data_IF_598328618624
#
_entry.id   IF_598328618624
#
_cell.length_a   1.000
_cell.length_b   1.000
_cell.length_c   1.000
_cell.angle_alpha   90.00
_cell.angle_beta   90.00
_cell.angle_gamma   90.00
#
_symmetry.space_group_name_H-M   'P 1'
#
loop_
_entity.id
_entity.type
_entity.pdbx_description
1 polymer ?
#
# COMPACT_ATOMS: atom_id res chain seq x y z
N UNK A 1 -63.16 20.20 32.49
CA UNK A 1 -62.85 21.88 32.43
C UNK A 1 -61.80 21.74 33.04
N UNK A 2 -60.78 22.44 32.40
CA UNK A 2 -59.36 22.65 32.38
C UNK A 2 -58.36 23.25 31.07
N UNK A 3 -58.76 24.63 31.04
CA UNK A 3 -57.97 25.33 29.61
C UNK A 3 -56.90 24.90 29.32
N UNK A 4 -56.20 24.67 28.21
CA UNK A 4 -54.89 24.44 27.56
C UNK A 4 -54.47 26.23 27.50
N UNK A 5 -53.32 26.71 28.19
CA UNK A 5 -53.09 27.97 28.13
C UNK A 5 -51.18 28.07 27.10
N UNK A 6 -51.98 28.48 25.52
CA UNK A 6 -51.06 28.89 24.22
C UNK A 6 -49.91 29.76 25.24
N UNK A 7 -48.24 29.04 24.98
CA UNK A 7 -47.24 30.18 25.31
C UNK A 7 -46.98 30.76 23.92
N UNK A 8 -46.33 32.38 24.20
CA UNK A 8 -46.62 33.31 23.39
C UNK A 8 -45.37 33.16 22.52
N UNK A 9 -45.44 33.27 21.08
CA UNK A 9 -43.74 33.41 20.30
C UNK A 9 -42.73 34.38 21.28
N UNK A 10 -41.72 33.64 21.74
CA UNK A 10 -40.27 34.02 22.14
C UNK A 10 -39.59 33.40 20.76
N UNK A 11 -38.85 34.69 20.20
CA UNK A 11 -37.78 34.50 18.82
C UNK A 11 -36.55 33.48 19.69
N UNK A 12 -36.73 32.27 19.22
CA UNK A 12 -35.23 31.20 19.52
C UNK A 12 -34.60 32.16 18.54
N UNK A 13 -33.70 32.79 19.09
CA UNK A 13 -31.89 33.61 18.94
C UNK A 13 -31.38 32.38 17.98
N UNK A 14 -30.98 32.80 16.75
CA UNK A 14 -29.82 31.68 16.19
C UNK A 14 -28.71 32.49 16.68
N UNK A 15 -28.38 31.77 18.12
CA UNK A 15 -27.00 31.75 18.25
C UNK A 15 -26.39 31.18 17.06
N UNK A 16 -25.56 32.34 16.39
CA UNK A 16 -24.55 32.59 15.17
C UNK A 16 -23.32 32.32 16.00
N UNK A 17 -23.23 30.12 15.23
CA UNK A 17 -22.12 29.93 15.39
C UNK A 17 -21.46 30.48 14.37
N UNK A 18 -20.75 31.79 14.17
CA UNK A 18 -19.90 31.89 13.29
C UNK A 18 -18.21 31.47 12.79
N UNK A 19 -18.08 31.53 14.59
CA UNK A 19 -16.74 31.48 14.33
C UNK A 19 -15.75 30.28 14.96
N UNK A 20 -16.31 29.04 14.07
CA UNK A 20 -15.35 27.48 14.11
C UNK A 20 -15.35 27.19 12.86
N UNK A 21 -15.87 27.19 11.67
CA UNK A 21 -15.83 26.88 10.17
C UNK A 21 -14.85 27.07 9.82
N UNK A 22 -14.01 28.21 9.67
CA UNK A 22 -12.82 28.67 8.96
C UNK A 22 -11.55 28.05 9.22
N UNK A 23 -11.81 28.00 10.72
CA UNK A 23 -10.46 27.31 11.08
C UNK A 23 -10.72 25.55 10.54
N UNK A 24 -11.41 24.87 10.68
CA UNK A 24 -11.69 23.53 10.28
C UNK A 24 -11.24 23.43 8.61
N UNK A 25 -11.47 23.90 7.95
CA UNK A 25 -11.70 24.37 6.71
C UNK A 25 -10.20 24.20 5.99
N UNK A 26 -9.73 25.60 6.66
CA UNK A 26 -8.42 26.15 6.42
C UNK A 26 -7.18 25.07 6.57
N UNK A 27 -7.35 24.28 7.68
CA UNK A 27 -6.83 23.20 8.48
C UNK A 27 -6.76 21.98 7.64
N UNK A 28 -8.04 21.93 6.77
CA UNK A 28 -7.74 20.42 5.96
C UNK A 28 -6.96 21.14 4.67
N UNK A 29 -6.95 21.83 4.16
CA UNK A 29 -5.74 22.46 3.28
C UNK A 29 -4.39 22.26 3.46
N UNK A 30 -4.34 22.50 4.69
CA UNK A 30 -3.11 21.98 5.28
C UNK A 30 -2.42 20.56 5.13
N UNK A 31 -0.98 20.63 4.73
CA UNK A 31 -0.39 18.93 4.43
C UNK A 31 -0.68 18.10 5.10
N UNK A 32 -1.22 17.21 5.50
CA UNK A 32 -1.29 15.96 6.55
C UNK A 32 0.17 15.57 7.26
N UNK A 33 1.14 16.18 6.38
CA UNK A 33 2.54 16.38 7.08
C UNK A 33 2.42 17.09 8.28
N UNK A 34 2.00 18.20 8.66
CA UNK A 34 2.30 19.34 9.60
C UNK A 34 1.56 18.96 10.62
N UNK A 35 0.89 18.04 10.40
CA UNK A 35 -0.34 17.67 11.53
C UNK A 35 0.02 16.45 12.29
N UNK A 36 1.36 16.00 11.80
CA UNK A 36 1.44 14.58 12.72
C UNK A 36 1.37 13.13 11.73
N UNK A 37 0.87 13.61 10.48
CA UNK A 37 1.03 12.39 9.68
C UNK A 37 2.12 12.31 8.70
N UNK A 38 3.43 12.25 8.74
CA UNK A 38 4.94 12.48 7.81
C UNK A 38 4.83 11.77 6.75
N UNK A 39 4.54 10.24 6.69
CA UNK A 39 4.54 9.83 5.88
C UNK A 39 3.57 9.63 4.33
N UNK A 40 2.44 10.19 4.87
CA UNK A 40 1.42 9.88 4.27
C UNK A 40 0.35 10.80 3.57
N UNK A 41 0.44 11.71 2.35
CA UNK A 41 -0.16 13.06 2.26
C UNK A 41 -2.02 13.10 1.87
N UNK A 42 -2.66 11.62 2.23
CA UNK A 42 -3.84 11.67 2.37
C UNK A 42 -4.37 11.41 3.64
N UNK A 43 -5.82 12.76 3.23
CA UNK A 43 -7.01 12.28 4.12
C UNK A 43 -7.84 11.17 3.96
N UNK A 44 -8.16 11.13 5.10
CA UNK A 44 -9.16 9.62 5.13
C UNK A 44 -10.10 10.17 6.57
N UNK A 45 -11.62 9.77 6.02
CA UNK A 45 -12.21 9.82 6.98
C UNK A 45 -11.75 9.70 8.53
N UNK A 46 -11.09 8.74 9.00
CA UNK A 46 -10.90 8.07 10.05
C UNK A 46 -9.76 8.69 10.54
N UNK A 47 -8.97 9.56 9.76
CA UNK A 47 -7.85 10.92 10.25
C UNK A 47 -8.41 12.24 10.60
N UNK A 48 -9.36 12.43 10.02
CA UNK A 48 -10.29 13.75 9.69
C UNK A 48 -11.13 13.72 11.21
N UNK A 49 -11.94 12.70 11.44
CA UNK A 49 -12.29 12.49 12.40
C UNK A 49 -11.53 12.36 14.00
N UNK A 50 -10.01 11.74 13.94
CA UNK A 50 -8.92 11.77 15.01
C UNK A 50 -8.72 13.21 14.99
N UNK A 51 -8.91 13.90 13.71
CA UNK A 51 -8.35 15.45 14.25
C UNK A 51 -9.43 16.28 14.76
N UNK A 52 -10.38 16.16 14.46
CA UNK A 52 -11.69 17.09 14.74
C UNK A 52 -11.68 16.24 16.70
N UNK A 53 -11.60 14.95 16.80
CA UNK A 53 -11.72 14.66 18.18
C UNK A 53 -10.59 15.14 18.98
N UNK A 54 -8.70 15.58 18.46
CA UNK A 54 -8.15 15.79 19.01
C UNK A 54 -7.95 17.69 19.36
N UNK A 55 -8.78 18.32 18.23
CA UNK A 55 -8.94 19.88 18.21
C UNK A 55 -9.98 20.38 18.73
N UNK A 56 -11.48 19.64 18.83
CA UNK A 56 -12.27 20.09 19.42
C UNK A 56 -13.49 19.37 20.60
N UNK A 57 -12.39 18.05 20.65
CA UNK A 57 -13.10 16.93 22.02
C UNK A 57 -14.82 16.59 21.71
N UNK A 58 -14.55 16.20 20.20
CA UNK A 58 -16.23 15.98 19.65
C UNK A 58 -15.69 14.74 18.94
N UNK A 59 -16.64 13.71 19.26
CA UNK A 59 -16.75 12.61 18.33
C UNK A 59 -17.63 12.52 17.29
N UNK A 60 -17.57 11.86 16.06
CA UNK A 60 -18.30 11.77 15.22
C UNK A 60 -18.34 10.20 14.69
N UNK A 61 -19.54 9.74 14.13
CA UNK A 61 -19.34 8.81 13.44
C UNK A 61 -18.89 8.78 11.99
N UNK A 62 -18.24 7.99 11.63
CA UNK A 62 -17.56 8.11 10.47
C UNK A 62 -18.32 8.88 8.86
N UNK A 63 -19.37 8.28 8.88
CA UNK A 63 -20.59 8.77 8.25
C UNK A 63 -20.63 9.74 8.09
N UNK A 64 -20.80 10.73 9.53
CA UNK A 64 -21.01 12.03 10.07
C UNK A 64 -19.90 12.71 9.37
N UNK A 65 -18.68 12.43 9.95
CA UNK A 65 -17.76 13.11 9.17
C UNK A 65 -17.68 13.30 7.41
N UNK A 66 -18.16 12.65 6.85
CA UNK A 66 -18.26 12.36 5.24
C UNK A 66 -19.33 13.77 5.24
N UNK A 67 -20.19 13.34 5.88
CA UNK A 67 -21.37 14.67 6.04
C UNK A 67 -21.24 15.83 6.34
N UNK A 68 -20.01 16.08 7.16
CA UNK A 68 -19.48 17.49 7.57
C UNK A 68 -18.52 17.64 6.15
N UNK A 69 -17.66 16.79 5.76
CA UNK A 69 -17.06 17.79 4.85
C UNK A 69 -17.71 17.94 3.44
N UNK A 70 -18.52 17.54 3.39
CA UNK A 70 -19.52 17.85 1.79
C UNK A 70 -19.96 19.01 2.15
N UNK A 71 -20.55 19.29 3.22
CA UNK A 71 -21.05 20.63 3.58
C UNK A 71 -20.28 21.76 3.36
N UNK A 72 -18.75 21.61 3.60
CA UNK A 72 -17.72 22.42 3.84
C UNK A 72 -16.69 22.40 2.65
N UNK A 73 -17.92 22.00 1.39
CA UNK A 73 -17.41 21.56 -0.52
C UNK A 73 -16.25 20.89 -0.27
N UNK A 74 -16.00 19.87 0.58
CA UNK A 74 -14.96 18.93 -0.06
C UNK A 74 -15.62 17.48 -0.44
N UNK A 75 -14.66 17.00 -1.53
CA UNK A 75 -14.77 16.01 -1.81
C UNK A 75 -14.19 14.79 -2.36
N UNK A 76 -14.40 13.51 -2.55
CA UNK A 76 -13.27 13.03 -3.11
C UNK A 76 -12.31 12.82 -3.77
N UNK A 77 -10.93 13.01 -3.94
CA UNK A 77 -10.52 13.57 -5.33
C UNK A 77 -8.94 12.37 -5.43
N UNK A 78 -8.97 12.67 -6.69
CA UNK A 78 -7.23 11.48 -6.88
C UNK A 78 -6.63 12.83 -6.77
N UNK A 79 -5.24 12.74 -5.84
CA UNK A 79 -4.70 13.71 -5.75
C UNK A 79 -3.54 13.35 -7.04
N UNK A 80 -2.95 14.49 -7.74
CA UNK A 80 -1.90 14.80 -8.62
C UNK A 80 -0.58 14.98 -7.92
N UNK A 81 0.28 13.74 -8.57
CA UNK A 81 1.87 13.79 -7.89
C UNK A 81 2.60 15.03 -8.75
N UNK A 82 3.46 16.01 -7.90
CA UNK A 82 4.01 16.91 -8.42
C UNK A 82 5.37 16.98 -8.17
N UNK A 83 6.92 16.59 -8.81
CA UNK A 83 7.75 16.59 -8.52
C UNK A 83 8.23 18.31 -7.80
N UNK A 84 9.05 18.36 -6.73
CA UNK A 84 9.49 19.22 -6.45
C UNK A 84 10.65 20.33 -7.08
N UNK A 85 11.30 19.88 -7.94
CA UNK A 85 11.98 20.45 -9.18
C UNK A 85 11.78 20.23 -10.80
N UNK A 86 10.08 20.89 -10.60
CA UNK A 86 9.19 20.63 -11.67
C UNK A 86 10.07 21.32 -13.13
N UNK A 87 10.05 20.75 -14.26
CA UNK A 87 10.57 21.15 -15.48
C UNK A 87 9.26 21.05 -16.54
N UNK A 88 8.31 22.34 -16.77
CA UNK A 88 6.98 22.48 -17.36
C UNK A 88 7.13 21.78 -18.87
N UNK A 89 8.45 22.34 -19.15
CA UNK A 89 8.46 21.54 -20.96
C UNK A 89 8.87 20.59 -20.80
N UNK A 90 9.74 19.70 -20.26
CA UNK A 90 9.85 18.28 -20.16
C UNK A 90 8.49 17.28 -19.47
N UNK A 91 7.78 18.29 -19.01
CA UNK A 91 6.27 17.07 -18.87
C UNK A 91 5.28 17.18 -20.44
N UNK A 92 5.25 18.50 -20.91
CA UNK A 92 4.75 18.35 -22.23
C UNK A 92 4.75 17.17 -22.85
N UNK A 93 6.04 16.72 -22.95
CA UNK A 93 6.64 15.84 -23.75
C UNK A 93 6.46 14.57 -23.02
N UNK A 94 6.55 14.72 -22.07
CA UNK A 94 5.86 12.94 -21.40
C UNK A 94 4.94 12.54 -20.97
N UNK A 95 3.63 13.63 -20.97
CA UNK A 95 2.48 13.33 -21.09
C UNK A 95 1.86 12.81 -22.44
N UNK A 96 2.06 13.10 -23.63
CA UNK A 96 2.06 12.44 -24.56
C UNK A 96 2.93 11.17 -24.85
N UNK A 97 3.70 10.95 -24.03
CA UNK A 97 4.27 9.72 -24.76
C UNK A 97 3.76 8.68 -23.29
N UNK A 98 3.77 8.68 -22.34
CA UNK A 98 4.02 7.79 -21.28
C UNK A 98 3.06 7.57 -19.86
N UNK A 99 2.27 8.83 -20.11
CA UNK A 99 0.51 9.05 -19.26
C UNK A 99 -0.57 7.82 -19.52
N UNK A 100 -0.55 7.18 -20.51
CA UNK A 100 -1.53 6.11 -20.78
C UNK A 100 -1.25 5.41 -20.20
N UNK A 101 0.18 5.10 -19.75
CA UNK A 101 -0.01 3.48 -18.28
C UNK A 101 0.24 3.83 -17.03
N UNK A 102 -0.06 5.19 -16.36
CA UNK A 102 -0.20 4.92 -14.92
C UNK A 102 -1.62 4.59 -14.66
N UNK A 103 -1.25 3.56 -13.53
CA UNK A 103 -2.58 2.73 -13.20
C UNK A 103 -3.15 4.08 -12.08
N UNK A 104 -4.37 4.04 -11.92
CA UNK A 104 -5.26 5.10 -10.85
C UNK A 104 -4.89 5.15 -10.06
N UNK A 105 -4.19 6.44 -9.35
CA UNK A 105 -3.78 6.58 -7.98
C UNK A 105 -5.12 6.80 -6.74
N UNK A 106 -4.97 6.01 -5.53
CA UNK A 106 -5.77 6.38 -4.37
C UNK A 106 -6.22 7.78 -4.06
N UNK A 107 -7.83 7.82 -3.89
CA UNK A 107 -8.52 8.68 -4.03
C UNK A 107 -8.22 9.88 -2.45
N UNK A 108 -8.22 10.98 -2.41
CA UNK A 108 -8.35 11.47 -1.02
C UNK A 108 -9.56 12.92 -1.07
N UNK A 109 -9.92 13.15 -0.01
CA UNK A 109 -10.65 14.22 0.70
C UNK A 109 -9.81 15.78 -0.21
N UNK A 110 -10.50 16.33 -0.50
CA UNK A 110 -10.01 18.11 -1.10
C UNK A 110 -11.25 18.95 -1.35
N UNK A 111 -11.02 20.42 -1.12
CA UNK A 111 -12.10 21.16 -1.79
C UNK A 111 -12.50 20.79 -3.33
N UNK A 112 -13.72 20.95 -3.44
CA UNK A 112 -14.43 21.02 -4.92
C UNK A 112 -13.63 21.67 -5.72
N UNK A 113 -13.42 21.41 -7.08
CA UNK A 113 -12.58 21.96 -7.43
C UNK A 113 -11.34 22.16 -7.51
N UNK A 114 -10.50 21.86 -6.46
CA UNK A 114 -9.55 21.61 -6.33
C UNK A 114 -8.76 20.33 -6.90
N UNK A 115 -7.71 20.26 -6.99
CA UNK A 115 -6.59 18.91 -7.01
C UNK A 115 -5.87 19.10 -6.06
N UNK A 116 -5.91 18.01 -5.46
CA UNK A 116 -5.04 17.55 -4.08
C UNK A 116 -3.51 17.15 -4.92
N UNK A 117 -2.50 18.20 -4.75
CA UNK A 117 -1.06 17.80 -5.22
C UNK A 117 -0.23 16.99 -4.10
N UNK A 118 0.44 16.17 -4.34
CA UNK A 118 1.11 15.20 -3.13
C UNK A 118 2.98 15.34 -3.83
N UNK A 119 3.28 16.29 -2.69
CA UNK A 119 4.83 16.75 -3.32
C UNK A 119 5.91 15.35 -3.60
N UNK A 120 6.73 15.11 -4.56
CA UNK A 120 7.47 14.66 -4.63
C UNK A 120 8.89 14.80 -4.87
N UNK A 121 10.12 14.27 -4.08
CA UNK A 121 11.38 14.61 -4.71
C UNK A 121 11.77 13.90 -5.40
N UNK A 122 12.31 14.13 -6.95
CA UNK A 122 12.38 12.90 -8.10
C UNK A 122 13.99 12.68 -8.20
N UNK A 123 14.84 12.62 -7.49
CA UNK A 123 16.26 12.34 -7.56
C UNK A 123 16.66 11.75 -6.58
N UNK A 124 16.93 10.27 -6.67
CA UNK A 124 17.70 9.39 -5.67
C UNK A 124 17.73 8.51 -6.95
N UNK A 125 19.33 8.22 -6.87
CA UNK A 125 19.91 6.94 -7.15
C UNK A 125 19.43 5.35 -6.78
N UNK A 126 18.92 5.83 -5.55
CA UNK A 126 18.71 4.67 -4.40
C UNK A 126 17.16 3.71 -5.27
N UNK A 127 17.54 2.40 -4.94
CA UNK A 127 16.32 1.37 -5.12
C UNK A 127 15.81 0.39 -4.05
N UNK A 128 14.70 0.14 -3.56
CA UNK A 128 14.58 -0.88 -2.71
C UNK A 128 13.82 -2.22 -3.51
N UNK A 129 15.02 -3.36 -3.89
CA UNK A 129 14.36 -4.97 -4.17
C UNK A 129 13.92 -5.48 -3.67
N UNK A 130 12.85 -6.42 -3.95
CA UNK A 130 12.21 -7.04 -3.01
C UNK A 130 12.12 -8.52 -3.55
N UNK A 131 12.32 -9.69 -2.91
CA UNK A 131 12.20 -10.98 -3.40
C UNK A 131 10.90 -11.50 -1.75
N UNK A 132 10.24 -12.08 -1.85
CA UNK A 132 8.94 -12.63 -2.08
C UNK A 132 8.38 -14.12 -2.11
N UNK A 133 7.66 -14.76 -0.88
CA UNK A 133 7.47 -15.65 -0.84
C UNK A 133 6.43 -16.63 -0.16
N UNK A 134 5.16 -16.87 -0.48
CA UNK A 134 4.16 -16.93 -0.03
C UNK A 134 3.55 -18.25 -0.23
N UNK A 135 4.29 -18.70 1.42
CA UNK A 135 4.06 -20.86 1.72
C UNK A 135 2.46 -20.70 1.83
N UNK A 136 2.16 -21.86 1.16
CA UNK A 136 0.26 -22.52 1.74
C UNK A 136 0.46 -23.83 2.30
N UNK A 137 -0.02 -24.02 2.57
CA UNK A 137 -0.66 -25.54 3.16
C UNK A 137 -1.47 -26.06 3.41
N UNK A 138 -2.26 -27.07 2.99
CA UNK A 138 -3.43 -27.58 2.97
C UNK A 138 -4.06 -27.45 4.81
N UNK A 139 -5.31 -26.67 5.48
CA UNK A 139 -6.00 -26.53 6.54
C UNK A 139 -4.82 -25.88 7.29
N UNK A 140 -3.80 -25.24 6.99
CA UNK A 140 -2.89 -24.29 7.63
C UNK A 140 -2.90 -22.58 7.13
N UNK A 141 -2.36 -22.24 8.37
CA UNK A 141 -2.60 -20.54 7.65
C UNK A 141 -0.98 -20.40 6.63
N UNK A 142 -1.22 -19.32 5.58
CA UNK A 142 -0.87 -19.07 4.84
C UNK A 142 0.77 -18.13 5.31
N UNK A 143 1.75 -18.26 5.11
CA UNK A 143 3.04 -17.60 5.67
C UNK A 143 3.40 -16.92 4.21
N UNK A 144 4.09 -15.77 4.77
CA UNK A 144 4.92 -14.47 3.86
C UNK A 144 5.95 -14.30 4.16
N UNK A 145 7.17 -14.60 3.15
CA UNK A 145 8.28 -14.38 3.42
C UNK A 145 9.04 -13.26 2.58
N UNK A 146 9.94 -12.67 2.90
CA UNK A 146 10.34 -11.33 2.31
C UNK A 146 11.55 -11.02 2.27
N UNK A 147 12.57 -10.81 1.58
CA UNK A 147 13.72 -9.92 1.77
C UNK A 147 13.52 -8.72 1.23
N UNK A 148 14.48 -8.02 1.68
CA UNK A 148 14.67 -6.32 0.80
C UNK A 148 16.23 -5.90 0.63
N UNK A 149 16.32 -5.77 -0.57
CA UNK A 149 18.08 -5.24 -0.70
C UNK A 149 17.78 -4.04 -1.23
N UNK A 150 18.23 -3.32 -0.71
CA UNK A 150 18.79 -1.78 -0.74
C UNK A 150 19.93 -1.44 -1.36
N UNK A 151 19.84 -0.97 -2.94
CA UNK A 151 20.46 -0.35 -3.53
C UNK A 151 20.56 1.27 -2.91
N UNK A 152 22.34 1.77 -3.10
CA UNK A 152 22.19 3.23 -2.61
C UNK A 152 22.82 3.94 -3.92
N UNK A 153 23.22 3.17 -5.08
CA UNK A 153 23.80 3.85 -5.91
C UNK A 153 25.28 4.35 -5.85
N UNK A 154 26.04 3.43 -4.79
CA UNK A 154 27.49 3.47 -4.58
C UNK A 154 27.82 2.34 -5.65
N UNK A 155 29.44 2.80 -6.06
CA UNK A 155 30.09 2.16 -6.46
C UNK A 155 30.66 0.84 -6.38
N UNK A 156 30.19 -0.04 -6.85
CA UNK A 156 30.66 -1.84 -6.37
C UNK A 156 29.66 -2.37 -5.59
N UNK A 157 28.62 -1.64 -5.06
CA UNK A 157 27.42 -2.08 -4.36
C UNK A 157 26.27 -3.03 -5.18
N UNK A 158 26.33 -4.16 -4.71
CA UNK A 158 25.17 -5.04 -6.19
C UNK A 158 24.21 -4.23 -5.94
N UNK A 159 23.46 -4.21 -7.81
CA UNK A 159 22.47 -3.33 -7.72
C UNK A 159 21.18 -4.51 -7.20
N UNK A 160 21.18 -5.91 -7.31
CA UNK A 160 19.93 -6.77 -7.10
C UNK A 160 20.32 -7.71 -5.84
N UNK A 161 19.23 -8.83 -5.85
CA UNK A 161 19.41 -10.14 -5.21
C UNK A 161 20.31 -10.92 -6.30
N UNK A 162 21.42 -11.78 -5.68
CA UNK A 162 22.24 -12.77 -6.02
C UNK A 162 21.41 -14.28 -6.20
N UNK A 163 21.83 -15.11 -6.55
CA UNK A 163 21.35 -16.43 -6.27
C UNK A 163 21.83 -17.11 -4.67
N UNK A 164 22.69 -16.68 -3.69
CA UNK A 164 23.04 -16.64 -2.19
C UNK A 164 21.75 -16.37 -1.80
N UNK A 165 20.97 -15.37 -2.42
CA UNK A 165 20.11 -14.30 -1.49
C UNK A 165 18.63 -15.32 -1.74
N UNK A 166 18.44 -15.70 -2.52
CA UNK A 166 17.38 -16.69 -3.36
C UNK A 166 17.54 -17.89 -1.87
N UNK A 167 18.85 -19.28 -2.31
CA UNK A 167 18.63 -19.91 -1.22
C UNK A 167 18.78 -19.95 0.04
N UNK A 168 19.52 -18.73 0.28
CA UNK A 168 19.19 -18.50 1.53
C UNK A 168 17.38 -17.94 2.34
N UNK A 169 16.97 -17.53 1.45
CA UNK A 169 14.94 -17.43 1.58
C UNK A 169 14.36 -18.69 1.16
N UNK A 170 15.18 -19.30 0.45
CA UNK A 170 14.18 -20.95 0.67
C UNK A 170 14.66 -21.89 1.67
N UNK A 171 16.18 -21.73 2.00
CA UNK A 171 16.51 -22.27 3.45
C UNK A 171 16.13 -21.54 4.56
N UNK A 172 15.45 -20.78 4.68
CA UNK A 172 15.27 -19.61 5.65
C UNK A 172 13.84 -19.90 5.39
N UNK A 173 12.81 -20.52 4.08
CA UNK A 173 11.59 -20.33 4.45
C UNK A 173 11.17 -22.42 4.97
N UNK A 174 12.31 -23.23 4.47
CA UNK A 174 12.39 -24.95 5.18
C UNK A 174 12.54 -24.70 6.74
N UNK A 175 13.14 -24.01 7.06
CA UNK A 175 13.60 -24.05 8.66
C UNK A 175 12.23 -23.68 9.49
N UNK A 176 11.89 -22.17 8.80
CA UNK A 176 10.48 -22.00 9.69
C UNK A 176 9.53 -22.76 9.54
N UNK A 177 8.99 -23.90 8.26
CA UNK A 177 7.83 -24.45 8.12
C UNK A 177 7.92 -25.65 8.73
N UNK A 178 9.03 -26.21 8.75
CA UNK A 178 9.93 -27.86 9.24
C UNK A 178 9.44 -28.59 8.63
N UNK A 179 8.80 -28.48 7.27
CA UNK A 179 8.73 -29.42 5.85
C UNK A 179 9.34 -29.31 4.86
N UNK A 180 9.35 -30.72 3.93
CA UNK A 180 9.62 -30.29 2.54
C UNK A 180 8.83 -29.11 1.32
N UNK A 181 9.53 -28.69 0.90
CA UNK A 181 8.97 -27.57 -0.32
C UNK A 181 8.49 -27.98 -1.61
N UNK A 182 8.01 -27.40 -1.93
CA UNK A 182 7.39 -27.62 -3.53
C UNK A 182 8.06 -26.18 -3.96
N UNK A 183 8.51 -25.62 -4.50
CA UNK A 183 8.92 -24.06 -4.67
C UNK A 183 8.53 -23.80 -6.26
N UNK A 184 7.55 -23.04 -6.14
CA UNK A 184 7.26 -22.34 -7.12
C UNK A 184 7.89 -21.33 -7.34
N UNK A 185 8.42 -20.54 -8.59
CA UNK A 185 8.62 -19.26 -9.20
C UNK A 185 8.74 -18.74 -10.33
N UNK A 186 8.97 -17.89 -11.17
CA UNK A 186 8.82 -17.35 -12.33
C UNK A 186 10.42 -17.39 -12.91
N UNK A 187 10.16 -17.88 -13.98
CA UNK A 187 11.39 -17.55 -15.00
C UNK A 187 12.77 -16.20 -15.07
N UNK A 188 12.67 -15.76 -14.01
CA UNK A 188 13.33 -14.65 -13.70
C UNK A 188 14.87 -15.54 -14.06
N UNK A 189 15.57 -14.99 -14.89
CA UNK A 189 17.06 -15.07 -14.55
C UNK A 189 17.72 -15.54 -14.03
N UNK A 190 17.79 -14.98 -12.06
CA UNK A 190 18.29 -15.02 -11.17
C UNK A 190 17.88 -16.70 -10.95
N UNK A 191 16.46 -16.89 -11.06
CA UNK A 191 15.85 -18.20 -10.71
C UNK A 191 16.36 -19.16 -11.47
N UNK A 192 17.14 -19.03 -12.64
CA UNK A 192 16.96 -20.31 -13.74
C UNK A 192 18.97 -20.41 -13.66
N UNK A 193 19.80 -19.32 -12.50
CA UNK A 193 20.91 -19.74 -12.27
C UNK A 193 21.07 -21.46 -12.12
N UNK A 194 22.10 -21.50 -12.82
CA UNK A 194 22.79 -22.90 -12.19
C UNK A 194 23.51 -23.63 -10.46
N UNK A 195 23.70 -22.61 -10.21
CA UNK A 195 23.94 -22.90 -8.41
C UNK A 195 22.75 -22.96 -7.63
N UNK A 196 21.45 -22.66 -8.32
CA UNK A 196 20.43 -22.68 -7.42
C UNK A 196 19.75 -24.23 -7.60
N UNK A 197 19.84 -24.49 -9.20
CA UNK A 197 19.50 -25.94 -9.70
C UNK A 197 20.54 -27.09 -9.04
N UNK A 198 21.88 -26.70 -9.09
CA UNK A 198 22.92 -27.75 -8.41
C UNK A 198 22.84 -27.58 -6.52
N UNK A 199 22.06 -26.42 -6.12
CA UNK A 199 21.43 -26.50 -4.63
C UNK A 199 20.48 -27.21 -4.31
N UNK A 200 19.51 -27.08 -5.49
CA UNK A 200 18.05 -27.73 -5.24
C UNK A 200 18.28 -29.62 -5.48
N UNK A 201 19.52 -29.88 -6.56
CA UNK A 201 19.67 -31.49 -6.53
C UNK A 201 20.24 -31.75 -5.69
N UNK A 202 21.28 -30.81 -4.92
CA UNK A 202 21.85 -31.64 -3.56
C UNK A 202 20.51 -31.58 -2.32
N UNK A 203 19.67 -31.16 -2.73
CA UNK A 203 18.68 -30.83 -1.51
C UNK A 203 17.42 -31.76 -1.79
N UNK A 204 17.51 -32.56 -2.69
CA UNK A 204 15.91 -33.32 -3.36
C UNK A 204 15.12 -34.09 -2.53
N UNK A 205 15.54 -34.33 -1.39
CA UNK A 205 14.84 -35.10 -0.46
C UNK A 205 14.07 -33.66 0.38
N UNK A 206 13.95 -32.80 0.12
CA UNK A 206 13.19 -31.77 1.14
C UNK A 206 12.83 -30.53 0.00
N UNK A 207 13.50 -30.21 -0.87
CA UNK A 207 13.12 -29.14 -1.98
C UNK A 207 12.72 -29.62 -3.29
N UNK A 208 11.54 -29.42 -3.96
CA UNK A 208 11.61 -29.51 -4.95
C UNK A 208 11.25 -28.27 -6.12
N UNK A 209 11.84 -28.19 -6.79
CA UNK A 209 11.49 -26.55 -7.49
C UNK A 209 11.11 -27.18 -9.00
N UNK A 210 9.96 -26.10 -9.21
CA UNK A 210 8.87 -25.96 -10.30
C UNK A 210 8.75 -24.66 -11.26
N UNK A 211 9.34 -24.70 -12.28
CA UNK A 211 8.69 -23.24 -12.82
C UNK A 211 7.90 -22.93 -13.64
N UNK A 212 6.75 -21.79 -13.19
CA UNK A 212 5.93 -21.53 -13.42
C UNK A 212 6.31 -20.74 -15.57
N UNK A 213 4.67 -21.19 -16.27
CA UNK A 213 4.92 -21.03 -17.38
C UNK A 213 5.41 -19.52 -18.10
N UNK A 214 6.57 -19.60 -19.02
CA UNK A 214 6.59 -17.89 -19.15
C UNK A 214 5.59 -17.37 -19.25
N UNK A 215 5.54 -16.15 -19.04
CA UNK A 215 4.44 -14.75 -19.62
C UNK A 215 3.12 -15.29 -18.67
N UNK A 216 3.26 -16.35 -17.28
CA UNK A 216 2.17 -16.17 -17.03
C UNK A 216 2.24 -15.79 -15.66
N UNK A 217 2.44 -14.56 -15.36
CA UNK A 217 2.31 -14.04 -13.46
C UNK A 217 0.86 -14.18 -13.05
N UNK A 218 -0.20 -14.33 -13.74
CA UNK A 218 -1.60 -14.57 -13.23
C UNK A 218 -1.47 -16.00 -12.28
N UNK A 219 -0.78 -16.64 -12.34
CA UNK A 219 -0.34 -17.94 -11.85
C UNK A 219 0.19 -18.00 -10.61
N UNK A 220 1.39 -16.63 -10.34
CA UNK A 220 2.09 -16.83 -9.84
C UNK A 220 1.40 -15.52 -8.39
N UNK A 221 1.16 -16.07 -6.91
CA UNK A 221 0.33 -15.36 -5.79
C UNK A 221 0.97 -14.47 -5.14
N UNK A 222 2.19 -14.12 -5.39
CA UNK A 222 3.16 -12.94 -5.27
C UNK A 222 2.88 -11.82 -5.68
N UNK A 223 3.08 -11.96 -7.04
CA UNK A 223 2.17 -10.55 -7.66
C UNK A 223 0.71 -10.10 -7.08
N UNK A 224 0.15 -10.61 -6.75
CA UNK A 224 -1.15 -10.26 -5.75
C UNK A 224 -0.85 -9.40 -4.63
N UNK A 225 0.14 -9.91 -3.99
CA UNK A 225 1.14 -9.29 -2.60
C UNK A 225 1.76 -8.12 -3.44
N UNK A 226 2.32 -8.03 -3.85
CA UNK A 226 3.03 -6.34 -5.05
C UNK A 226 2.24 -5.94 -5.50
N UNK A 227 0.91 -6.17 -5.85
CA UNK A 227 0.05 -5.17 -6.58
C UNK A 227 -0.89 -4.58 -5.05
N UNK A 228 -0.98 -5.27 -4.17
CA UNK A 228 -1.56 -4.77 -2.59
C UNK A 228 -0.57 -4.12 -2.18
N UNK A 229 1.08 -4.14 -2.07
CA UNK A 229 1.91 -3.22 -1.31
C UNK A 229 2.21 -2.12 -2.14
N UNK A 230 1.82 -2.41 -3.90
CA UNK A 230 1.66 -0.76 -4.78
C UNK A 230 0.71 0.34 -4.60
N UNK A 231 -0.64 -0.38 -4.17
CA UNK A 231 -1.83 0.41 -3.69
C UNK A 231 -1.58 0.42 -2.55
N UNK A 232 -1.00 0.08 -1.44
CA UNK A 232 -0.24 0.55 -0.14
C UNK A 232 0.45 1.72 -0.25
N UNK A 233 1.43 2.42 -0.99
CA UNK A 233 1.83 2.96 -1.12
C UNK A 233 1.63 4.44 -1.87
N UNK A 234 0.54 3.72 -3.05
CA UNK A 234 0.34 4.53 -4.22
C UNK A 234 0.51 6.18 -3.69
N UNK A 235 0.13 6.76 -2.42
CA UNK A 235 0.12 7.76 -1.95
C UNK A 235 1.19 8.47 -0.99
N UNK A 236 2.30 7.58 -1.20
CA UNK A 236 3.36 8.20 -0.08
C UNK A 236 4.29 8.86 -0.81
N UNK A 237 4.51 9.84 -0.15
CA UNK A 237 5.54 10.46 -1.35
C UNK A 237 6.84 10.55 0.34
N UNK A 238 7.51 9.81 0.09
CA UNK A 238 8.64 9.77 0.85
C UNK A 238 10.03 10.31 0.40
N UNK A 239 10.38 11.05 1.32
CA UNK A 239 11.23 11.63 0.89
C UNK A 239 12.97 11.32 0.70
N UNK A 240 13.38 10.29 1.64
CA UNK A 240 14.47 8.91 1.22
C UNK A 240 14.36 7.91 0.94
N UNK A 241 15.51 7.48 0.71
CA UNK A 241 15.41 6.16 0.79
C UNK A 241 15.04 4.97 2.47
N UNK A 242 15.94 5.56 3.08
CA UNK A 242 15.59 4.77 4.45
C UNK A 242 14.27 4.82 5.23
N UNK A 243 13.30 6.14 4.82
CA UNK A 243 11.77 6.01 5.15
C UNK A 243 11.13 5.04 4.02
N UNK A 244 11.29 4.91 3.33
CA UNK A 244 10.82 4.19 1.97
C UNK A 244 10.91 2.57 2.45
N UNK A 245 12.35 2.41 3.14
CA UNK A 245 12.31 1.37 3.55
C UNK A 245 11.37 1.13 5.02
N UNK A 246 11.66 1.98 5.72
CA UNK A 246 10.81 1.24 7.05
C UNK A 246 9.29 1.73 6.35
N UNK A 247 8.75 2.17 5.46
CA UNK A 247 7.06 2.39 4.89
C UNK A 247 7.09 0.23 4.16
N UNK A 248 7.90 0.23 3.51
CA UNK A 248 7.23 -1.04 3.03
C UNK A 248 7.71 -2.24 4.32
N UNK A 249 8.78 -2.13 5.10
CA UNK A 249 8.84 -3.31 6.03
C UNK A 249 7.42 -2.81 6.72
N UNK A 250 7.14 -2.13 6.86
CA UNK A 250 5.81 -1.67 7.99
C UNK A 250 4.35 -2.05 6.63
N UNK A 251 4.54 -1.59 5.73
CA UNK A 251 3.35 -2.70 5.10
C UNK A 251 3.12 -4.10 4.60
N UNK A 252 4.68 -4.50 4.23
CA UNK A 252 4.48 -5.98 4.08
C UNK A 252 4.46 -6.46 5.86
N UNK A 253 4.44 -6.52 6.19
CA UNK A 253 3.83 -6.84 8.07
C UNK A 253 2.98 -7.07 8.34
N UNK A 254 2.07 -5.85 7.83
CA UNK A 254 0.45 -5.50 7.73
C UNK A 254 0.11 -6.52 6.72
N UNK A 255 0.52 -6.92 6.07
CA UNK A 255 -0.13 -7.75 4.98
C UNK A 255 0.00 -9.46 5.54
N UNK A 256 1.56 -9.60 5.84
CA UNK A 256 2.15 -10.88 6.39
C UNK A 256 0.93 -11.23 7.50
N UNK A 257 0.56 -10.38 8.55
CA UNK A 257 -0.65 -10.37 9.87
C UNK A 257 -2.00 -10.82 9.26
N UNK A 258 -1.97 -10.80 8.24
CA UNK A 258 -3.51 -11.02 7.22
C UNK A 258 -3.70 -12.56 6.39
N UNK A 259 -3.91 -13.27 6.84
CA UNK A 259 -3.76 -14.64 6.16
C UNK A 259 -5.33 -14.58 5.10
N UNK A 260 -6.34 -13.78 5.16
CA UNK A 260 -7.12 -13.56 3.99
C UNK A 260 -6.67 -12.92 3.03
N UNK A 261 -5.95 -12.18 3.01
CA UNK A 261 -4.87 -11.38 2.15
C UNK A 261 -4.53 -12.36 1.25
N UNK A 262 -3.54 -13.04 1.71
CA UNK A 262 -2.79 -13.90 1.20
C UNK A 262 -3.27 -15.59 0.47
N UNK A 263 -4.82 -16.10 1.63
CA UNK A 263 -5.66 -16.71 0.69
C UNK A 263 -6.19 -15.96 -0.49
N UNK A 264 -6.32 -14.78 -0.26
CA UNK A 264 -7.15 -13.81 -1.65
C UNK A 264 -5.98 -14.20 -2.92
N UNK A 265 -4.94 -13.71 -2.17
CA UNK A 265 -3.91 -13.91 -3.57
C UNK A 265 -3.95 -15.19 -4.28
N UNK A 266 -3.50 -16.29 -3.24
CA UNK A 266 -3.82 -17.33 -4.33
C UNK A 266 -5.46 -17.78 -5.23
N UNK A 267 -6.38 -17.64 -4.29
CA UNK A 267 -7.93 -17.53 -4.91
C UNK A 267 -7.74 -17.28 -6.24
N UNK A 268 -7.23 -15.97 -6.46
CA UNK A 268 -6.94 -14.81 -7.66
C UNK A 268 -6.20 -15.96 -8.77
N UNK A 269 -5.00 -16.73 -8.47
CA UNK A 269 -4.71 -17.63 -9.26
C UNK A 269 -5.20 -18.39 -10.04
N UNK A 270 -6.73 -18.95 -9.43
CA UNK A 270 -7.13 -20.20 -9.99
C UNK A 270 -6.61 -21.27 -9.26
N UNK A 271 -5.74 -21.34 -8.58
CA UNK A 271 -5.08 -22.38 -8.27
C UNK A 271 -5.61 -22.82 -6.85
N UNK A 272 -5.99 -24.42 -6.52
CA UNK A 272 -6.38 -24.53 -5.02
C UNK A 272 -5.31 -25.57 -4.92
N UNK A 273 -5.32 -25.85 -3.66
CA UNK A 273 -4.79 -26.92 -2.89
C UNK A 273 -5.49 -27.89 -2.37
N UNK A 274 -6.83 -28.53 -3.17
CA UNK A 274 -6.83 -29.36 -2.74
C UNK A 274 -6.48 -30.58 -3.60
N UNK A 275 -5.95 -32.08 -2.80
CA UNK A 275 -5.42 -33.24 -3.51
C UNK A 275 -6.75 -33.23 -4.08
N UNK A 276 -6.25 -33.88 -5.36
CA UNK A 276 -7.58 -34.46 -6.31
C UNK A 276 -7.96 -35.57 -5.51
N UNK A 277 -9.40 -35.93 -5.68
CA UNK A 277 -9.96 -37.00 -4.96
C UNK A 277 -9.20 -37.93 -5.70
N UNK A 278 -8.46 -39.02 -5.13
CA UNK A 278 -8.35 -40.00 -6.01
C UNK A 278 -9.53 -41.05 -6.61
N UNK A 279 -9.04 -41.54 -8.02
CA UNK A 279 -10.21 -42.00 -8.41
C UNK A 279 -10.58 -43.43 -8.15
#
# INVERSE_FOLDING_TARGET
MGRRRCCPRGRCRRRSYRHGSGAAGDRASARAAGLGYDEDQCWTLARVNTLIGRLFHIGYPIEGVGKLLHRHGCSVRVPVRRALERDEEAIAAWEAEVWPVVKAPRRTWAPVGARPVVTVRGKGSGRVNMAGVVAYRDGERPHLFYRLHIYRGRKGEPKSFSWIDYRDLIVATHQYLGAPLVWCWDNLNMHLAGQLADFAAENAEWLRIVQLPAYAPELNPVEGIWSLLRRALANFAVADLPGLVRIVKRKLKEIQYRPHLLTGCLTQTGLTLETPANP
#
